data_IF_028503862195
#
_entry.id   IF_028503862195
#
_cell.length_a   1.000
_cell.length_b   1.000
_cell.length_c   1.000
_cell.angle_alpha   90.00
_cell.angle_beta   90.00
_cell.angle_gamma   90.00
#
_symmetry.space_group_name_H-M   'P 1'
#
loop_
_entity.id
_entity.type
_entity.pdbx_description
1 polymer ?
#
# COMPACT_ATOMS: atom_id res chain seq x y z
N UNK A 1 9.15 25.10 27.47
CA UNK A 1 8.93 24.26 26.37
C UNK A 1 7.54 23.93 26.22
N UNK A 2 6.88 24.02 24.93
CA UNK A 2 5.36 24.21 24.60
C UNK A 2 4.93 22.47 24.48
N UNK A 3 4.21 21.85 24.88
CA UNK A 3 3.74 20.96 24.17
C UNK A 3 2.80 20.65 23.31
N UNK A 4 2.84 19.82 22.53
CA UNK A 4 2.63 19.35 21.38
C UNK A 4 1.51 17.94 21.72
N UNK A 5 0.64 17.53 21.72
CA UNK A 5 -0.49 16.24 21.28
C UNK A 5 -0.21 16.39 19.92
N UNK A 6 0.08 15.00 19.69
CA UNK A 6 -0.41 14.78 17.77
C UNK A 6 -1.33 13.40 17.52
N UNK A 7 -2.29 13.34 16.84
CA UNK A 7 -3.27 12.32 16.29
C UNK A 7 -2.96 12.35 14.87
N UNK A 8 -2.81 11.14 14.53
CA UNK A 8 -2.87 11.11 13.11
C UNK A 8 -3.56 9.69 12.46
N UNK A 9 -4.76 10.09 11.54
CA UNK A 9 -5.96 9.53 11.26
C UNK A 9 -5.97 9.69 9.46
N UNK A 10 -5.58 8.62 8.65
CA UNK A 10 -6.37 8.67 7.28
C UNK A 10 -7.59 7.42 7.56
N UNK A 11 -7.80 7.91 6.09
CA UNK A 11 -9.27 6.99 5.92
C UNK A 11 -8.94 5.81 5.54
N UNK A 12 -9.90 4.54 5.70
CA UNK A 12 -9.33 3.36 5.24
C UNK A 12 -8.22 2.79 5.26
N UNK A 13 -7.08 2.98 6.69
CA UNK A 13 -6.15 2.65 6.51
C UNK A 13 -5.31 2.95 5.46
N UNK A 14 -5.22 4.19 4.44
CA UNK A 14 -4.51 4.25 3.49
C UNK A 14 -3.22 4.69 4.44
N UNK A 15 -1.78 4.23 3.85
CA UNK A 15 -0.80 4.59 4.52
C UNK A 15 -0.28 4.41 6.25
N UNK A 16 -1.33 3.03 6.55
CA UNK A 16 -1.52 2.57 8.14
C UNK A 16 0.16 2.50 8.75
N UNK A 17 0.93 1.80 7.41
CA UNK A 17 2.20 1.23 7.70
C UNK A 17 3.41 2.23 7.32
N UNK A 18 2.96 3.47 7.06
CA UNK A 18 3.98 4.47 6.55
C UNK A 18 4.06 5.26 7.49
N UNK A 19 5.47 5.90 8.37
CA UNK A 19 5.44 6.74 9.35
C UNK A 19 5.49 8.11 9.01
N UNK A 20 4.39 9.26 9.04
CA UNK A 20 4.49 10.58 8.78
C UNK A 20 5.86 11.09 9.78
N UNK A 21 6.15 11.85 8.62
CA UNK A 21 7.49 12.65 9.61
C UNK A 21 7.15 14.33 9.83
N UNK A 22 7.64 14.57 11.12
CA UNK A 22 7.09 15.66 11.82
C UNK A 22 8.35 16.39 11.91
N UNK A 23 8.56 17.33 11.72
CA UNK A 23 9.79 18.50 11.03
C UNK A 23 9.25 20.07 11.91
N UNK A 24 10.20 20.68 12.67
CA UNK A 24 10.32 22.04 12.85
C UNK A 24 12.15 22.49 12.20
N UNK A 25 11.61 23.74 11.95
CA UNK A 25 12.95 24.19 11.22
C UNK A 25 13.62 23.30 10.46
N UNK A 26 12.94 22.10 9.53
CA UNK A 26 14.08 21.35 9.31
C UNK A 26 14.06 20.39 10.02
N UNK A 27 14.74 20.29 10.61
CA UNK A 27 14.92 19.27 11.93
C UNK A 27 13.65 18.47 11.92
N UNK A 28 13.94 17.12 11.72
CA UNK A 28 12.97 15.95 12.12
C UNK A 28 13.09 15.51 13.86
N UNK A 29 11.94 15.93 14.12
CA UNK A 29 11.87 15.58 15.47
C UNK A 29 10.92 14.20 16.33
N UNK A 30 9.96 13.62 15.42
CA UNK A 30 9.02 12.64 15.45
C UNK A 30 8.55 11.89 13.69
N UNK A 31 7.99 11.06 14.90
CA UNK A 31 7.60 9.98 13.43
C UNK A 31 5.92 9.33 14.32
N UNK A 32 5.26 9.50 13.66
CA UNK A 32 3.50 8.92 14.11
C UNK A 32 3.07 8.82 13.08
N UNK A 33 2.30 7.28 13.30
CA UNK A 33 2.05 6.06 12.65
C UNK A 33 0.15 6.64 12.70
N UNK A 34 -0.60 6.00 11.85
CA UNK A 34 -1.83 5.67 11.63
C UNK A 34 -2.58 5.50 12.69
N UNK A 35 -3.75 6.23 13.44
CA UNK A 35 -4.08 5.85 14.69
C UNK A 35 -3.17 6.13 16.59
N UNK A 36 -2.28 6.55 16.13
CA UNK A 36 -1.13 6.81 16.65
C UNK A 36 -1.42 7.74 17.80
N UNK A 37 -1.31 8.00 19.02
CA UNK A 37 -1.03 9.42 19.69
C UNK A 37 0.18 9.69 19.92
N UNK A 38 1.19 11.05 19.83
CA UNK A 38 2.16 11.09 20.30
C UNK A 38 2.42 12.46 20.99
N UNK A 39 3.00 12.88 22.16
CA UNK A 39 3.19 13.83 22.76
C UNK A 39 5.35 14.61 22.36
N UNK A 40 5.20 15.72 21.35
CA UNK A 40 6.66 16.19 20.96
C UNK A 40 6.23 17.63 22.66
N UNK A 41 7.68 17.66 22.02
CA UNK A 41 8.09 19.20 22.72
C UNK A 41 8.68 20.16 21.56
N UNK A 42 8.21 20.96 21.78
CA UNK A 42 8.89 22.31 21.10
C UNK A 42 9.51 23.43 21.61
N UNK A 43 10.54 24.36 21.36
CA UNK A 43 11.11 25.19 21.68
C UNK A 43 9.35 26.41 21.74
N UNK A 44 9.64 27.18 22.65
CA UNK A 44 8.50 28.40 23.15
C UNK A 44 8.07 29.33 22.23
N UNK A 45 9.54 29.52 21.07
CA UNK A 45 9.27 30.28 19.98
C UNK A 45 8.45 28.97 18.79
N UNK A 46 8.43 28.24 18.65
CA UNK A 46 7.69 27.33 17.59
C UNK A 46 6.44 27.87 16.94
N UNK A 47 6.60 28.69 16.09
CA UNK A 47 5.59 29.51 15.55
C UNK A 47 4.68 28.41 14.28
N UNK A 48 5.38 27.24 13.95
CA UNK A 48 5.00 25.94 13.06
C UNK A 48 5.49 25.26 12.65
N UNK A 49 4.75 23.86 12.52
CA UNK A 49 4.70 22.44 12.61
C UNK A 49 4.81 22.05 11.05
N UNK A 50 5.76 21.17 10.22
CA UNK A 50 5.85 20.99 9.35
C UNK A 50 5.70 19.53 8.68
N UNK A 51 5.15 18.90 8.22
CA UNK A 51 5.21 17.32 7.93
C UNK A 51 5.40 16.87 7.02
N UNK A 52 5.81 15.35 6.57
CA UNK A 52 6.09 14.65 5.47
C UNK A 52 6.07 13.31 5.03
N UNK A 53 5.41 12.71 4.34
CA UNK A 53 5.34 11.62 3.95
C UNK A 53 4.91 11.30 3.04
N UNK A 54 5.66 10.46 1.84
CA UNK A 54 6.43 10.47 0.57
C UNK A 54 6.57 12.06 -0.30
N UNK A 55 5.39 12.21 -0.81
CA UNK A 55 4.91 13.39 -1.91
C UNK A 55 4.03 14.03 -1.55
N UNK A 56 3.51 14.07 0.21
CA UNK A 56 2.91 14.59 0.84
C UNK A 56 3.25 15.75 1.54
N UNK A 57 3.00 17.01 1.71
CA UNK A 57 3.88 17.89 2.68
C UNK A 57 2.97 18.69 2.87
N UNK A 58 2.91 19.56 4.27
CA UNK A 58 1.78 20.61 4.88
C UNK A 58 2.52 20.85 5.45
N UNK A 59 1.42 22.10 6.61
CA UNK A 59 2.55 23.24 7.49
C UNK A 59 1.08 23.75 8.24
N UNK A 60 1.45 23.29 9.35
CA UNK A 60 0.65 24.55 10.11
C UNK A 60 1.08 25.40 11.31
N UNK A 61 0.40 26.34 11.39
CA UNK A 61 0.72 27.49 12.16
C UNK A 61 0.67 26.95 13.87
N UNK A 62 1.05 27.70 14.67
CA UNK A 62 0.82 26.92 16.16
C UNK A 62 0.58 28.12 16.83
N UNK A 63 -0.65 28.25 17.39
CA UNK A 63 -1.44 28.97 18.20
C UNK A 63 -0.31 29.34 19.47
N UNK A 64 0.57 30.90 19.60
CA UNK A 64 1.40 31.32 20.32
C UNK A 64 0.62 31.11 22.07
N UNK A 65 -0.66 31.40 22.12
CA UNK A 65 -1.60 31.53 23.43
C UNK A 65 -1.98 30.31 24.02
N UNK A 66 -1.96 28.91 23.31
CA UNK A 66 -2.58 27.80 24.12
C UNK A 66 -0.93 26.84 24.88
N UNK A 67 -1.31 26.02 25.49
CA UNK A 67 -0.36 25.21 25.83
C UNK A 67 -0.73 23.82 27.01
N UNK A 68 -1.11 23.28 26.69
CA UNK A 68 -0.55 22.31 25.70
C UNK A 68 -1.23 22.46 24.26
N UNK A 69 -0.70 22.30 23.50
CA UNK A 69 -1.56 22.41 22.02
C UNK A 69 -1.93 20.59 21.55
N UNK A 70 -3.33 20.63 21.11
CA UNK A 70 -3.88 19.22 20.68
C UNK A 70 -4.24 19.66 19.31
N UNK A 71 -3.44 18.64 18.46
CA UNK A 71 -3.41 18.92 17.02
C UNK A 71 -3.71 17.28 16.24
N UNK A 72 -4.66 17.52 15.79
CA UNK A 72 -5.22 16.44 15.05
C UNK A 72 -4.87 16.61 13.12
N UNK A 73 -3.74 15.79 12.72
CA UNK A 73 -3.72 15.36 11.03
C UNK A 73 -4.60 14.13 10.96
N UNK A 74 -4.97 14.88 9.76
CA UNK A 74 -5.63 13.75 8.99
C UNK A 74 -5.87 14.29 6.92
N UNK A 75 -6.48 13.15 6.15
CA UNK A 75 -5.98 13.29 5.00
C UNK A 75 -7.53 13.59 4.87
N UNK A 76 -7.58 14.87 3.76
CA UNK A 76 -8.82 15.58 3.36
C UNK A 76 -8.81 15.27 1.94
N UNK A 77 -10.24 13.70 1.89
CA UNK A 77 -9.98 13.55 0.59
C UNK A 77 -11.56 13.64 0.02
N UNK A 78 -12.27 14.90 0.72
CA UNK A 78 -13.63 15.19 0.18
C UNK A 78 -15.04 14.28 0.09
N UNK A 79 -15.73 14.09 -0.31
CA UNK A 79 -17.16 13.54 -0.46
C UNK A 79 -17.69 12.56 -1.77
N UNK A 80 -17.16 11.43 -1.81
CA UNK A 80 -17.13 10.64 -3.06
C UNK A 80 -16.18 10.34 -3.56
N UNK A 81 -16.06 8.75 -4.55
CA UNK A 81 -15.16 8.50 -4.81
C UNK A 81 -14.06 9.15 -6.26
N UNK A 82 -14.93 9.99 -6.49
CA UNK A 82 -14.45 11.31 -8.07
C UNK A 82 -13.39 12.22 -7.13
N UNK A 83 -14.11 12.85 -5.53
CA UNK A 83 -13.02 13.92 -5.16
C UNK A 83 -12.19 13.05 -4.63
N UNK A 84 -12.17 11.71 -3.95
CA UNK A 84 -11.46 11.08 -3.31
C UNK A 84 -9.80 10.88 -4.09
N UNK A 85 -10.06 10.60 -5.42
CA UNK A 85 -9.01 10.46 -6.20
C UNK A 85 -8.48 11.92 -6.48
N UNK A 86 -9.23 12.71 -6.68
CA UNK A 86 -8.77 14.12 -7.09
C UNK A 86 -7.95 14.87 -6.00
N UNK A 87 -8.43 14.68 -4.80
CA UNK A 87 -7.91 15.29 -3.39
C UNK A 87 -6.70 14.73 -3.21
N UNK A 88 -6.59 13.53 -3.51
CA UNK A 88 -5.03 13.21 -2.90
C UNK A 88 -4.40 12.91 -3.93
N UNK A 89 -4.66 12.93 -5.24
CA UNK A 89 -3.44 13.81 -6.02
C UNK A 89 -2.37 15.11 -5.55
N UNK A 90 -3.48 15.82 -4.66
CA UNK A 90 -2.54 17.12 -3.88
C UNK A 90 -1.81 16.84 -2.93
N UNK A 91 -0.63 17.25 -2.91
CA UNK A 91 0.88 16.88 -2.20
C UNK A 91 0.10 17.90 -0.71
N UNK A 92 -0.64 18.59 -0.72
CA UNK A 92 -1.46 19.17 0.92
C UNK A 92 -2.79 18.26 1.31
N UNK A 93 -2.71 16.73 0.94
CA UNK A 93 -3.78 17.14 1.35
C UNK A 93 -3.98 16.29 2.26
N UNK A 94 -2.83 15.88 3.15
CA UNK A 94 -2.84 15.33 4.74
C UNK A 94 -2.66 17.06 5.21
N UNK A 95 -3.60 17.60 6.19
CA UNK A 95 -4.36 18.68 6.90
C UNK A 95 -4.08 18.72 8.20
N UNK A 96 -3.88 19.82 9.25
CA UNK A 96 -3.70 19.25 10.69
C UNK A 96 -4.82 20.26 11.22
N UNK A 97 -5.47 20.34 12.24
CA UNK A 97 -6.39 21.00 12.59
C UNK A 97 -6.20 21.00 14.57
N UNK A 98 -6.23 22.29 15.01
CA UNK A 98 -5.82 22.44 16.27
C UNK A 98 -7.48 22.57 17.10
N UNK A 99 -7.57 21.80 18.01
CA UNK A 99 -8.20 20.84 18.71
C UNK A 99 -8.22 21.35 20.04
N UNK A 100 -9.83 21.15 20.93
CA UNK A 100 -9.62 21.42 22.32
C UNK A 100 -9.56 19.85 22.88
N UNK A 101 -8.96 19.46 24.04
CA UNK A 101 -7.99 18.07 24.50
C UNK A 101 -9.44 17.30 24.63
N UNK A 102 -10.81 18.13 25.08
CA UNK A 102 -11.91 16.92 24.85
C UNK A 102 -12.39 16.37 23.07
N UNK A 103 -12.10 17.46 22.26
CA UNK A 103 -12.42 16.81 21.20
C UNK A 103 -11.35 16.25 20.66
N UNK A 104 -9.74 16.10 21.30
CA UNK A 104 -8.74 15.20 21.05
C UNK A 104 -8.95 13.96 21.32
N UNK A 105 -9.61 13.51 22.77
CA UNK A 105 -9.79 12.40 23.72
C UNK A 105 -10.78 11.42 22.62
N UNK A 106 -11.73 12.49 22.31
CA UNK A 106 -13.10 11.54 21.61
C UNK A 106 -12.70 11.84 20.01
N UNK A 107 -11.53 11.78 19.25
CA UNK A 107 -11.23 11.78 17.94
C UNK A 107 -10.75 10.44 18.11
N UNK A 108 -11.86 9.67 16.76
CA UNK A 108 -11.52 8.73 16.18
C UNK A 108 -11.72 8.36 15.05
N UNK A 109 -10.91 7.82 13.99
CA UNK A 109 -10.62 7.40 12.39
C UNK A 109 -12.50 7.55 11.74
N UNK A 110 -13.32 7.16 12.82
CA UNK A 110 -14.63 7.06 12.72
C UNK A 110 -15.32 8.49 12.83
N UNK A 111 -15.17 8.90 13.68
CA UNK A 111 -15.81 10.52 14.09
C UNK A 111 -15.03 11.32 13.01
N UNK A 112 -13.56 11.33 12.51
CA UNK A 112 -13.06 12.35 11.08
C UNK A 112 -13.71 11.20 9.81
N UNK A 113 -14.10 10.60 9.81
CA UNK A 113 -14.55 9.96 8.14
C UNK A 113 -15.61 9.43 8.24
N UNK A 114 -16.57 9.60 8.87
CA UNK A 114 -18.39 9.15 8.88
C UNK A 114 -18.99 8.45 7.77
N UNK A 115 -18.38 8.59 6.58
CA UNK A 115 -18.87 8.06 5.18
C UNK A 115 -18.36 7.06 4.83
N UNK A 116 -16.97 6.89 5.33
CA UNK A 116 -15.80 6.53 4.43
C UNK A 116 -15.16 4.68 5.20
N UNK A 117 -15.46 3.75 5.97
CA UNK A 117 -15.28 3.36 6.39
C UNK A 117 -15.19 1.90 5.81
N UNK A 118 -14.85 1.83 4.70
CA UNK A 118 -14.78 0.35 4.38
C UNK A 118 -13.08 -0.29 4.49
N UNK A 119 -12.64 -0.82 5.51
CA UNK A 119 -11.41 -1.41 6.50
C UNK A 119 -10.78 -2.16 4.70
N UNK A 120 -9.93 -1.65 4.34
CA UNK A 120 -9.34 -2.24 3.12
C UNK A 120 -8.51 -3.35 3.61
N UNK A 121 -9.44 -5.24 3.60
CA UNK A 121 -8.42 -5.87 4.31
C UNK A 121 -6.95 -6.25 4.10
N UNK A 122 -6.25 -6.27 5.04
CA UNK A 122 -4.66 -6.42 4.59
C UNK A 122 -5.28 -8.12 4.33
N UNK A 123 -4.03 -8.37 3.28
CA UNK A 123 -4.10 -9.45 2.43
C UNK A 123 -2.85 -10.35 2.92
N UNK A 124 -4.00 -12.03 3.61
CA UNK A 124 -2.82 -12.68 4.21
C UNK A 124 -2.68 -13.38 3.17
N UNK A 125 -0.90 -13.78 3.13
CA UNK A 125 -0.28 -14.21 1.78
C UNK A 125 -0.54 -15.72 1.50
N UNK A 126 -1.32 -16.09 0.75
CA UNK A 126 -1.49 -17.71 0.16
C UNK A 126 0.22 -18.09 -0.15
N UNK A 127 0.90 -18.63 0.86
CA UNK A 127 2.31 -19.09 0.75
C UNK A 127 2.38 -20.64 -0.68
N UNK A 128 1.60 -21.15 -0.62
CA UNK A 128 1.57 -22.62 -1.35
C UNK A 128 0.83 -21.99 -2.77
N UNK A 129 0.00 -20.42 -2.98
CA UNK A 129 -0.12 -19.94 -4.38
C UNK A 129 0.87 -19.30 -4.90
N UNK A 130 1.69 -18.31 -3.85
CA UNK A 130 3.24 -18.05 -4.44
C UNK A 130 4.11 -19.22 -4.96
N UNK A 131 4.88 -20.04 -4.29
CA UNK A 131 5.41 -21.11 -4.62
C UNK A 131 4.81 -21.87 -6.32
N UNK A 132 3.20 -21.77 -6.18
CA UNK A 132 3.41 -22.36 -7.55
C UNK A 132 3.37 -21.19 -8.80
N UNK A 133 3.51 -20.12 -8.42
CA UNK A 133 3.78 -19.01 -9.14
C UNK A 133 4.96 -18.51 -9.60
N UNK A 134 5.81 -18.98 -8.59
CA UNK A 134 6.86 -18.94 -8.66
C UNK A 134 7.86 -19.86 -9.41
N UNK A 135 7.29 -21.28 -9.37
CA UNK A 135 7.72 -22.30 -10.05
C UNK A 135 7.36 -22.25 -11.19
N UNK A 136 6.37 -21.86 -11.82
CA UNK A 136 6.04 -21.49 -12.91
C UNK A 136 6.21 -20.35 -13.97
N UNK A 137 7.19 -19.37 -13.12
CA UNK A 137 7.54 -18.26 -13.24
C UNK A 137 8.71 -18.82 -13.56
N UNK A 138 9.53 -19.52 -12.45
CA UNK A 138 11.15 -19.85 -12.77
C UNK A 138 10.96 -21.26 -14.43
N UNK A 139 10.17 -21.42 -14.81
CA UNK A 139 9.44 -22.49 -15.91
C UNK A 139 10.08 -21.64 -17.27
N UNK A 140 9.13 -20.16 -16.91
CA UNK A 140 8.86 -19.61 -18.12
C UNK A 140 10.58 -19.16 -18.70
N UNK A 141 11.25 -18.75 -17.30
CA UNK A 141 12.52 -17.96 -17.62
C UNK A 141 13.59 -18.77 -17.92
N UNK A 142 12.93 -19.76 -17.00
CA UNK A 142 14.15 -20.99 -17.89
C UNK A 142 14.33 -21.71 -19.06
N UNK A 143 13.27 -21.96 -19.67
CA UNK A 143 12.51 -22.00 -21.23
C UNK A 143 13.21 -20.52 -22.04
N UNK A 144 13.24 -19.72 -21.61
CA UNK A 144 13.64 -17.98 -22.49
C UNK A 144 15.36 -18.66 -22.42
N UNK A 145 15.78 -18.51 -21.43
CA UNK A 145 17.25 -19.01 -21.36
C UNK A 145 18.14 -19.92 -22.62
N UNK A 146 16.74 -20.90 -22.53
CA UNK A 146 17.65 -22.34 -23.43
C UNK A 146 16.53 -21.91 -24.82
N UNK A 147 16.06 -22.16 -25.07
CA UNK A 147 14.93 -22.21 -26.07
C UNK A 147 15.29 -20.85 -27.18
N UNK A 148 15.59 -21.28 -28.71
CA UNK A 148 15.91 -20.62 -29.40
C UNK A 148 14.62 -20.41 -30.37
N UNK A 149 13.62 -19.39 -29.20
CA UNK A 149 12.52 -18.91 -30.04
C UNK A 149 12.43 -17.36 -29.80
N UNK A 150 11.79 -16.49 -30.98
CA UNK A 150 11.76 -15.73 -31.58
C UNK A 150 11.38 -14.81 -30.29
N UNK A 151 10.38 -15.29 -29.69
CA UNK A 151 9.81 -14.53 -28.31
C UNK A 151 10.99 -14.66 -26.79
N UNK A 152 11.72 -14.57 -27.27
CA UNK A 152 12.82 -14.91 -25.89
C UNK A 152 12.96 -14.01 -24.66
N UNK A 153 12.81 -12.81 -25.74
CA UNK A 153 12.97 -11.38 -24.87
C UNK A 153 11.82 -11.40 -23.77
N UNK A 154 10.48 -11.71 -24.66
CA UNK A 154 9.29 -11.50 -23.99
C UNK A 154 9.17 -12.38 -22.99
N UNK A 155 9.62 -13.72 -22.93
CA UNK A 155 9.50 -14.65 -22.18
C UNK A 155 10.45 -14.16 -20.96
N UNK A 156 11.56 -14.10 -21.60
CA UNK A 156 12.45 -13.39 -20.26
C UNK A 156 11.72 -12.45 -19.26
N UNK A 157 11.17 -11.37 -19.75
CA UNK A 157 10.11 -10.23 -19.08
C UNK A 157 9.25 -11.29 -18.77
N UNK A 158 8.45 -11.78 -18.92
CA UNK A 158 7.65 -12.22 -18.52
C UNK A 158 7.67 -13.12 -17.41
N UNK A 159 8.54 -14.23 -17.10
CA UNK A 159 8.99 -14.74 -16.20
C UNK A 159 9.95 -14.00 -15.17
N UNK A 160 10.92 -13.49 -15.65
CA UNK A 160 11.62 -12.36 -14.74
C UNK A 160 10.96 -11.59 -13.90
N UNK A 161 9.71 -10.56 -14.48
CA UNK A 161 9.12 -9.66 -14.05
C UNK A 161 8.23 -10.26 -13.07
N UNK A 162 7.42 -11.42 -13.56
CA UNK A 162 6.67 -12.52 -12.01
C UNK A 162 7.97 -12.75 -10.68
N UNK A 163 8.64 -13.45 -11.47
CA UNK A 163 9.30 -13.69 -9.44
C UNK A 163 9.57 -11.96 -9.09
N UNK A 164 9.86 -11.17 -9.43
CA UNK A 164 10.57 -10.02 -9.03
C UNK A 164 9.24 -9.38 -8.10
N UNK A 165 7.99 -9.52 -8.96
CA UNK A 165 6.80 -8.78 -8.78
C UNK A 165 6.52 -9.80 -6.86
N UNK A 166 6.55 -11.56 -7.17
CA UNK A 166 6.58 -12.56 -5.99
C UNK A 166 7.50 -12.20 -5.01
N UNK A 167 9.20 -11.51 -5.12
CA UNK A 167 9.80 -11.78 -4.53
C UNK A 167 9.98 -10.12 -3.46
N UNK A 168 8.77 -9.15 -4.11
CA UNK A 168 8.40 -7.67 -3.60
C UNK A 168 6.93 -8.49 -2.85
N UNK A 169 6.21 -8.86 -3.08
CA UNK A 169 5.08 -9.97 -2.45
C UNK A 169 5.47 -10.08 -1.07
N UNK A 170 6.90 -10.92 -0.93
CA UNK A 170 7.42 -11.88 0.35
C UNK A 170 8.03 -10.81 0.93
N UNK A 171 8.80 -9.64 0.28
CA UNK A 171 9.58 -8.80 1.64
C UNK A 171 8.36 -7.51 2.24
N UNK A 172 7.91 -7.91 1.46
CA UNK A 172 5.97 -6.42 1.62
C UNK A 172 4.89 -7.23 2.58
N UNK A 173 5.20 -8.20 2.85
CA UNK A 173 3.49 -9.29 2.81
C UNK A 173 2.92 -8.48 3.91
N UNK A 174 3.33 -7.49 5.17
CA UNK A 174 2.75 -6.86 5.81
C UNK A 174 1.89 -5.64 5.05
N UNK A 175 2.38 -5.00 4.53
CA UNK A 175 1.68 -3.94 3.99
C UNK A 175 1.06 -3.53 2.59
N UNK A 176 0.86 -4.89 2.19
CA UNK A 176 -0.30 -5.07 0.96
C UNK A 176 -1.34 -5.34 0.76
N UNK A 177 -2.76 -4.02 0.34
CA UNK A 177 -3.60 -4.13 0.45
C UNK A 177 -4.34 -5.13 -0.48
N UNK A 178 -5.45 -5.99 -0.06
CA UNK A 178 -6.15 -6.75 -0.83
C UNK A 178 -6.32 -6.59 -2.48
N UNK A 179 -6.87 -5.58 -2.49
CA UNK A 179 -6.74 -4.71 -3.98
C UNK A 179 -5.38 -5.05 -4.83
N UNK A 180 -4.40 -4.43 -4.21
CA UNK A 180 -2.68 -4.64 -5.06
C UNK A 180 -2.62 -5.85 -5.01
N UNK A 181 -3.01 -6.65 -3.91
CA UNK A 181 -2.70 -8.36 -4.18
C UNK A 181 -3.07 -9.14 -5.51
N UNK A 182 -4.75 -8.61 -5.37
CA UNK A 182 -5.97 -9.35 -6.32
C UNK A 182 -4.93 -8.70 -7.97
N UNK A 183 -4.90 -7.39 -7.97
CA UNK A 183 -4.56 -6.53 -9.31
C UNK A 183 -2.91 -7.34 -9.45
N UNK A 184 -1.97 -8.04 -8.40
CA UNK A 184 -1.00 -8.24 -9.20
C UNK A 184 -0.58 -10.04 -9.26
N UNK A 185 -1.92 -10.59 -8.59
CA UNK A 185 -2.15 -12.11 -9.01
C UNK A 185 -2.96 -12.20 -10.52
N UNK A 186 -3.38 -11.18 -10.52
CA UNK A 186 -4.48 -10.93 -11.86
C UNK A 186 -2.99 -10.96 -13.14
N UNK A 187 -2.30 -9.87 -13.03
CA UNK A 187 -1.33 -9.63 -13.74
C UNK A 187 -0.59 -10.52 -14.03
N UNK A 188 -0.33 -11.48 -13.03
CA UNK A 188 0.60 -13.41 -12.81
C UNK A 188 -0.08 -13.84 -13.63
N UNK A 189 -1.58 -14.13 -13.97
CA UNK A 189 -2.66 -15.01 -14.46
C UNK A 189 -2.50 -15.01 -16.03
N UNK A 190 -2.23 -13.42 -16.36
CA UNK A 190 -2.12 -12.50 -17.93
C UNK A 190 -0.96 -12.96 -18.27
N UNK A 191 0.26 -12.78 -17.12
CA UNK A 191 1.54 -13.11 -17.89
C UNK A 191 1.66 -14.25 -18.32
N UNK A 192 1.16 -15.42 -17.62
CA UNK A 192 1.16 -16.63 -17.75
C UNK A 192 0.49 -17.23 -18.77
N UNK A 193 -0.12 -17.20 -18.91
CA UNK A 193 -1.29 -17.26 -20.29
C UNK A 193 -1.04 -16.80 -21.53
N UNK A 194 0.02 -15.25 -21.65
CA UNK A 194 0.89 -14.88 -22.44
C UNK A 194 2.28 -15.62 -22.75
N UNK A 195 2.78 -15.77 -21.88
CA UNK A 195 3.72 -16.95 -21.94
C UNK A 195 3.51 -18.49 -22.58
N UNK A 196 1.64 -19.26 -21.92
CA UNK A 196 1.82 -20.01 -22.79
C UNK A 196 1.81 -20.13 -24.52
N UNK A 197 0.96 -19.11 -24.81
CA UNK A 197 0.82 -18.41 -26.08
C UNK A 197 1.70 -18.02 -27.01
N UNK A 198 2.90 -17.80 -26.46
CA UNK A 198 4.74 -17.34 -26.94
C UNK A 198 5.30 -18.64 -27.26
N UNK A 199 5.07 -19.58 -26.41
CA UNK A 199 6.12 -20.55 -27.02
C UNK A 199 5.25 -21.02 -27.77
N UNK A 200 6.29 -22.11 -28.89
CA UNK A 200 6.14 -22.64 -29.89
C UNK A 200 5.14 -23.90 -29.87
N UNK A 201 4.14 -24.10 -30.63
CA UNK A 201 3.47 -25.60 -30.25
C UNK A 201 4.16 -27.29 -31.01
N UNK A 202 5.15 -26.47 -31.21
CA UNK A 202 6.44 -27.92 -31.25
C UNK A 202 6.88 -28.35 -29.65
N UNK A 203 6.84 -27.22 -29.18
CA UNK A 203 7.48 -27.12 -27.41
C UNK A 203 6.01 -27.85 -26.53
N UNK A 204 5.07 -28.73 -27.02
CA UNK A 204 4.02 -29.01 -26.60
C UNK A 204 4.15 -29.36 -25.04
N UNK A 205 5.04 -29.86 -24.76
CA UNK A 205 5.33 -30.27 -23.70
C UNK A 205 5.80 -29.28 -22.14
N UNK A 206 6.12 -28.19 -22.63
CA UNK A 206 6.36 -26.84 -21.80
C UNK A 206 5.16 -26.60 -21.82
N UNK A 207 4.27 -26.14 -23.06
CA UNK A 207 3.33 -25.76 -22.72
C UNK A 207 1.64 -26.19 -21.99
N UNK A 208 1.94 -27.36 -22.37
CA UNK A 208 0.79 -28.28 -21.48
C UNK A 208 1.40 -28.28 -19.54
N UNK A 209 2.40 -28.09 -19.49
CA UNK A 209 3.44 -28.42 -17.89
C UNK A 209 2.53 -26.68 -17.28
N UNK A 210 3.08 -25.79 -17.92
CA UNK A 210 2.71 -24.59 -17.59
C UNK A 210 1.01 -23.70 -17.79
N UNK A 211 0.20 -24.57 -18.79
CA UNK A 211 -1.72 -24.87 -18.59
C UNK A 211 -2.00 -25.15 -17.25
N UNK A 212 -1.35 -26.59 -17.23
CA UNK A 212 -1.53 -27.45 -15.70
C UNK A 212 -1.05 -26.34 -14.51
N UNK A 213 -0.05 -25.65 -14.37
CA UNK A 213 0.31 -24.95 -13.51
C UNK A 213 -0.66 -23.70 -13.03
N UNK A 214 -0.89 -22.48 -13.96
CA UNK A 214 -1.45 -21.62 -14.92
C UNK A 214 -2.77 -22.33 -14.20
N UNK A 215 -3.27 -23.41 -14.44
CA UNK A 215 -5.11 -23.17 -14.23
C UNK A 215 -4.83 -23.64 -12.27
N UNK A 216 -4.36 -24.33 -11.96
CA UNK A 216 -3.70 -24.69 -10.59
C UNK A 216 -3.47 -23.52 -10.13
N UNK A 217 -2.85 -22.44 -10.47
CA UNK A 217 -2.69 -21.31 -9.73
C UNK A 217 -3.73 -20.68 -9.79
N UNK A 218 -4.94 -20.58 -10.60
CA UNK A 218 -6.13 -19.70 -10.94
C UNK A 218 -6.92 -20.18 -10.07
N UNK A 219 -6.99 -21.36 -9.82
CA UNK A 219 -8.33 -21.84 -9.08
C UNK A 219 -7.91 -21.51 -7.55
N UNK A 220 -6.57 -21.85 -7.28
CA UNK A 220 -6.35 -21.36 -6.21
C UNK A 220 -6.33 -19.96 -5.24
N UNK A 221 -5.76 -19.13 -6.49
CA UNK A 221 -6.27 -17.82 -6.25
C UNK A 221 -7.65 -17.25 -5.96
N UNK A 222 -8.67 -17.78 -6.81
CA UNK A 222 -10.21 -17.51 -6.55
C UNK A 222 -10.30 -18.16 -5.29
N UNK A 223 -10.48 -19.36 -4.79
CA UNK A 223 -10.53 -19.85 -3.86
C UNK A 223 -10.20 -19.10 -2.31
N UNK A 224 -8.62 -18.71 -2.58
CA UNK A 224 -8.46 -17.76 -1.63
C UNK A 224 -8.67 -16.33 -0.95
N UNK A 225 -9.40 -15.61 -2.41
CA UNK A 225 -10.03 -14.59 -2.34
C UNK A 225 -11.41 -14.57 -1.98
N UNK A 226 -12.09 -15.80 -2.21
CA UNK A 226 -13.66 -15.93 -1.85
C UNK A 226 -13.19 -16.22 -0.17
N UNK A 227 -12.15 -17.04 -0.33
CA UNK A 227 -12.69 -17.27 1.90
C UNK A 227 -11.76 -15.44 2.31
N UNK A 228 -11.44 -14.86 1.77
CA UNK A 228 -10.91 -13.67 2.21
C UNK A 228 -12.28 -12.65 2.23
N UNK A 229 -13.04 -12.95 1.49
CA UNK A 229 -13.93 -11.94 1.62
C UNK A 229 -15.69 -12.26 2.60
N UNK A 230 -15.12 -13.69 3.16
CA UNK A 230 -15.81 -14.33 4.01
C UNK A 230 -16.10 -14.01 4.96
N UNK A 231 -14.63 -13.73 5.84
CA UNK A 231 -14.05 -13.75 6.87
C UNK A 231 -13.97 -12.04 6.75
#
# INVERSE_FOLDING_TARGET
MKTVHLKLFFPRNWYHARRLKIYHKSELIAYIMHGDSLEIYLPDEATSIHWKLDYFRNTIALPQQQDPIYLLLFMDVGKGLIQLYRKTLNSRCIQGKVVTAEEFEHSTSATIYQSHLEWLPIARLDKSNLYIGLLTASITLFYSVYSKTEWRAILFLLGGGTILSFLILLFEKDKITLSDYKNRMWATVGSFVLSILLIPAKDYVVQILLLILTIGFTLRFIQHTQKLRTN
#
